data_IF_605759347958
#
_entry.id   IF_605759347958
#
_cell.length_a   1.000
_cell.length_b   1.000
_cell.length_c   1.000
_cell.angle_alpha   90.00
_cell.angle_beta   90.00
_cell.angle_gamma   90.00
#
_symmetry.space_group_name_H-M   'P 1'
#
loop_
_entity.id
_entity.type
_entity.pdbx_description
1 polymer ?
#
# COMPACT_ATOMS: atom_id res chain seq x y z
N UNK A 1 11.39 -15.84 9.52
CA UNK A 1 12.21 -14.56 9.19
C UNK A 1 10.84 -13.64 9.69
N UNK A 2 12.03 -12.62 10.29
CA UNK A 2 11.16 -11.42 10.88
C UNK A 2 11.84 -10.23 9.70
N UNK A 3 10.88 -9.38 8.97
CA UNK A 3 10.76 -8.34 8.12
C UNK A 3 9.93 -7.03 8.92
N UNK A 4 10.80 -5.88 9.27
CA UNK A 4 10.61 -4.88 9.21
C UNK A 4 10.47 -4.10 7.97
N UNK A 5 9.26 -3.58 7.40
CA UNK A 5 9.30 -2.34 6.24
C UNK A 5 8.57 -1.26 6.72
N UNK A 6 9.56 0.06 6.03
CA UNK A 6 9.63 1.17 6.65
C UNK A 6 8.78 2.02 5.40
N UNK A 7 7.42 2.56 5.51
CA UNK A 7 6.60 3.04 4.50
C UNK A 7 5.99 1.74 3.84
N UNK A 8 4.46 2.24 3.72
CA UNK A 8 3.68 1.02 3.31
C UNK A 8 3.07 1.13 1.91
N UNK A 9 3.32 2.38 1.72
CA UNK A 9 2.28 2.96 0.41
C UNK A 9 2.96 2.10 -0.97
N UNK A 10 3.66 2.22 -2.16
CA UNK A 10 3.53 1.50 -3.43
C UNK A 10 4.69 0.13 -2.67
N UNK A 11 5.85 0.86 -2.66
CA UNK A 11 7.19 -0.68 -2.78
C UNK A 11 7.03 -1.24 -1.76
N UNK A 12 6.71 -0.20 -0.35
CA UNK A 12 6.40 -1.14 0.74
C UNK A 12 5.51 -2.24 0.68
N UNK A 13 4.23 -1.77 0.51
CA UNK A 13 2.74 -2.50 0.54
C UNK A 13 3.24 -3.81 -0.56
N UNK A 14 3.97 -3.64 -1.82
CA UNK A 14 4.78 -4.68 -2.99
C UNK A 14 5.44 -5.62 -2.18
N UNK A 15 6.31 -5.01 -1.36
CA UNK A 15 7.15 -6.39 -0.92
C UNK A 15 6.84 -7.04 0.34
N UNK A 16 6.07 -6.64 0.88
CA UNK A 16 5.32 -7.66 2.06
C UNK A 16 4.31 -8.49 1.37
N UNK A 17 3.48 -7.85 0.54
CA UNK A 17 3.12 -9.10 -0.53
C UNK A 17 3.62 -10.18 -0.46
N UNK A 18 4.78 -9.90 -1.56
CA UNK A 18 5.30 -10.73 -2.33
C UNK A 18 6.35 -11.33 -1.10
N UNK A 19 6.71 -11.40 -0.20
CA UNK A 19 7.45 -11.86 1.42
C UNK A 19 6.11 -12.80 1.71
N UNK A 20 5.04 -12.35 1.59
CA UNK A 20 4.08 -13.48 2.63
C UNK A 20 3.98 -14.28 1.28
N UNK A 21 4.15 -14.12 -0.10
CA UNK A 21 3.88 -15.09 -0.95
C UNK A 21 4.67 -16.03 -1.39
N UNK A 22 6.28 -15.61 -0.98
CA UNK A 22 7.29 -16.52 -1.14
C UNK A 22 7.53 -17.29 0.63
N UNK A 23 6.71 -16.87 1.40
CA UNK A 23 7.16 -17.70 2.80
C UNK A 23 5.65 -17.10 3.90
N UNK A 24 4.58 -17.92 3.89
CA UNK A 24 3.44 -18.06 4.49
C UNK A 24 3.42 -17.41 6.08
N UNK A 25 4.70 -18.04 6.94
CA UNK A 25 5.12 -18.20 8.01
C UNK A 25 6.25 -16.89 8.40
N UNK A 26 6.48 -16.22 7.48
CA UNK A 26 7.23 -14.71 7.59
C UNK A 26 6.05 -13.97 8.86
N UNK A 27 6.98 -13.20 9.62
CA UNK A 27 6.68 -12.26 10.68
C UNK A 27 6.58 -10.61 9.31
N UNK A 28 5.88 -10.14 9.16
CA UNK A 28 6.16 -8.87 8.56
C UNK A 28 5.21 -7.75 9.41
N UNK A 29 6.13 -6.44 9.56
CA UNK A 29 5.45 -5.52 10.33
C UNK A 29 5.62 -4.52 9.36
N UNK A 30 4.76 -3.30 9.37
CA UNK A 30 5.03 -2.23 8.23
C UNK A 30 4.36 -0.76 8.85
N UNK A 31 5.67 -0.10 9.01
CA UNK A 31 5.22 1.29 9.75
C UNK A 31 5.24 2.17 8.70
N UNK A 32 3.82 2.47 8.28
CA UNK A 32 3.60 3.81 7.68
C UNK A 32 2.97 4.79 8.53
N UNK A 33 3.31 6.17 8.25
CA UNK A 33 3.22 7.40 9.04
C UNK A 33 1.65 8.01 8.47
N UNK A 34 1.59 7.90 7.29
CA UNK A 34 0.50 8.56 6.69
C UNK A 34 -0.83 8.20 7.27
N UNK A 35 -1.32 7.32 7.49
CA UNK A 35 -2.34 6.55 8.05
C UNK A 35 -3.31 6.18 6.83
N UNK A 36 -2.57 6.21 5.70
CA UNK A 36 -2.45 5.40 4.36
C UNK A 36 -1.78 4.30 4.16
N UNK A 37 -2.23 3.35 4.17
CA UNK A 37 -0.95 2.19 3.04
C UNK A 37 -2.22 1.97 1.74
N UNK A 38 -0.98 1.20 0.76
CA UNK A 38 -1.32 0.84 -0.38
C UNK A 38 -2.74 1.61 -1.21
N UNK A 39 -2.45 2.93 -1.42
CA UNK A 39 -3.40 3.76 -2.27
C UNK A 39 -2.46 4.45 -3.47
N UNK A 40 -3.48 4.66 -4.32
CA UNK A 40 -2.99 4.63 -5.61
C UNK A 40 -2.58 6.69 -6.15
N UNK A 41 -1.60 6.44 -5.74
CA UNK A 41 -1.15 8.08 -5.74
C UNK A 41 -1.58 8.64 -7.65
N UNK A 42 -0.85 7.54 -8.41
CA UNK A 42 -0.99 8.13 -9.84
C UNK A 42 -2.54 8.43 -10.10
N UNK A 43 -3.90 7.93 -9.07
CA UNK A 43 -5.21 7.48 -9.02
C UNK A 43 -5.58 9.49 -8.94
N UNK A 44 -5.08 9.76 -7.83
CA UNK A 44 -4.92 11.40 -7.41
C UNK A 44 -5.59 12.31 -7.88
N UNK A 45 -4.72 12.44 -9.22
CA UNK A 45 -5.27 13.55 -10.77
C UNK A 45 -6.67 13.26 -11.16
N UNK A 46 -7.21 12.13 -11.30
CA UNK A 46 -8.58 11.91 -11.67
C UNK A 46 -9.44 11.91 -10.59
N UNK A 47 -8.98 12.07 -9.62
CA UNK A 47 -10.21 12.88 -8.65
C UNK A 47 -10.59 13.86 -8.32
N UNK A 48 -8.77 14.79 -8.26
CA UNK A 48 -8.86 16.09 -8.44
C UNK A 48 -9.79 16.38 -9.99
N UNK A 49 -9.90 15.62 -10.75
CA UNK A 49 -10.56 16.10 -12.08
C UNK A 49 -11.71 15.98 -12.42
N UNK A 50 -12.20 15.80 -11.21
CA UNK A 50 -13.92 14.33 -11.01
C UNK A 50 -14.15 13.32 -12.16
N UNK A 51 -12.96 12.66 -12.44
CA UNK A 51 -12.75 11.36 -13.21
C UNK A 51 -13.46 10.45 -12.41
N UNK A 52 -12.67 10.20 -11.31
CA UNK A 52 -12.35 9.28 -9.97
C UNK A 52 -13.73 10.08 -9.35
N UNK A 53 -14.91 9.74 -9.01
CA UNK A 53 -15.64 10.41 -8.19
C UNK A 53 -15.96 9.78 -6.84
N UNK A 54 -15.52 8.56 -6.31
CA UNK A 54 -15.76 7.99 -5.54
C UNK A 54 -14.12 7.83 -4.52
N UNK A 55 -13.59 8.28 -3.67
CA UNK A 55 -12.02 8.01 -3.29
C UNK A 55 -11.79 6.69 -2.90
N UNK A 56 -13.08 6.01 -2.47
CA UNK A 56 -12.93 4.78 -2.21
C UNK A 56 -11.88 3.83 -3.25
N UNK A 57 -12.48 4.34 -4.49
CA UNK A 57 -11.58 3.75 -5.72
C UNK A 57 -10.13 4.08 -5.76
N UNK A 58 -9.76 4.81 -5.01
CA UNK A 58 -8.17 5.44 -4.90
C UNK A 58 -7.26 4.53 -3.72
N UNK A 59 -7.92 3.21 -2.90
CA UNK A 59 -7.82 2.41 -1.97
C UNK A 59 -7.73 1.18 -2.29
N UNK A 60 -7.25 -0.11 -1.83
CA UNK A 60 -7.03 -1.37 -2.27
C UNK A 60 -7.08 -2.43 -0.82
#
# INVERSE_FOLDING_TARGET
MKVIIVGGVAGGATAAARIRRLNEHAEITVFERSGYISYANCGLPYYIGDVITDPEELTL
#
